data_IF_042994638828
#
_entry.id   IF_042994638828
#
_cell.length_a   1.000
_cell.length_b   1.000
_cell.length_c   1.000
_cell.angle_alpha   90.00
_cell.angle_beta   90.00
_cell.angle_gamma   90.00
#
_symmetry.space_group_name_H-M   'P 1'
#
loop_
_entity.id
_entity.type
_entity.pdbx_description
1 polymer ?
#
# COMPACT_ATOMS: atom_id res chain seq x y z
N UNK A 1 9.06 12.41 18.97
CA UNK A 1 8.72 10.99 19.47
C UNK A 1 7.43 10.67 18.65
N UNK A 2 6.14 11.34 19.08
CA UNK A 2 4.44 10.89 17.92
C UNK A 2 5.27 10.69 16.33
N UNK A 3 5.43 11.49 15.63
CA UNK A 3 5.73 11.47 14.79
C UNK A 3 6.79 10.19 13.91
N UNK A 4 7.79 10.34 14.72
CA UNK A 4 9.17 9.07 14.30
C UNK A 4 8.38 7.40 14.68
N UNK A 5 7.39 7.76 15.37
CA UNK A 5 6.77 6.05 16.04
C UNK A 5 5.50 5.80 14.75
N UNK A 6 5.29 7.08 14.24
CA UNK A 6 4.01 6.96 13.71
C UNK A 6 4.70 6.84 12.01
N UNK A 7 5.93 7.34 11.76
CA UNK A 7 6.50 6.45 10.63
C UNK A 7 6.71 5.04 10.84
N UNK A 8 7.24 4.54 11.63
CA UNK A 8 8.02 3.29 12.63
C UNK A 8 6.61 2.24 12.26
N UNK A 9 5.83 2.59 13.51
CA UNK A 9 4.06 1.75 13.05
C UNK A 9 4.03 1.60 11.47
N UNK A 10 3.68 2.74 11.13
CA UNK A 10 2.92 2.86 9.45
C UNK A 10 4.17 1.57 8.40
N UNK A 11 5.88 1.61 8.44
CA UNK A 11 6.69 0.67 8.09
C UNK A 11 6.74 -0.60 8.85
N UNK A 12 6.12 -0.77 9.59
CA UNK A 12 5.59 -2.61 10.47
C UNK A 12 7.01 -2.39 11.09
N UNK A 13 7.85 -1.25 11.39
CA UNK A 13 9.14 -1.47 11.94
C UNK A 13 9.00 -1.66 13.33
N UNK A 14 10.14 -2.33 13.91
CA UNK A 14 10.08 -2.95 15.56
C UNK A 14 10.12 -1.57 16.36
N UNK A 15 11.39 -0.96 15.83
CA UNK A 15 11.92 0.50 16.99
C UNK A 15 11.96 1.46 15.92
N UNK A 16 12.19 2.82 16.29
CA UNK A 16 12.53 3.56 15.82
C UNK A 16 13.60 4.29 16.89
N UNK A 17 15.01 4.98 16.23
CA UNK A 17 16.00 5.79 17.02
C UNK A 17 15.82 7.26 16.13
N UNK A 18 16.02 8.43 17.19
CA UNK A 18 16.20 9.54 17.05
C UNK A 18 17.41 9.98 17.39
N UNK A 19 18.26 9.82 17.00
CA UNK A 19 19.59 10.38 17.40
C UNK A 19 19.35 11.84 16.72
N UNK A 20 20.17 13.31 17.78
CA UNK A 20 20.79 14.12 17.46
C UNK A 20 21.98 14.51 18.36
N UNK A 21 22.33 15.79 18.15
CA UNK A 21 23.71 15.58 19.38
C UNK A 21 23.57 15.91 20.75
N UNK A 22 22.38 16.50 20.80
CA UNK A 22 21.71 16.91 22.12
C UNK A 22 21.12 15.13 22.90
N UNK A 23 20.70 14.68 22.22
CA UNK A 23 19.41 13.31 22.62
C UNK A 23 19.71 12.39 21.52
N UNK A 24 19.91 10.75 23.06
CA UNK A 24 19.08 9.90 21.72
C UNK A 24 18.25 9.19 22.67
N UNK A 25 17.11 8.97 21.60
CA UNK A 25 15.81 8.15 21.79
C UNK A 25 15.64 6.98 21.13
N UNK A 26 15.43 5.71 21.68
CA UNK A 26 14.98 4.45 21.11
C UNK A 26 13.56 4.21 21.80
N UNK A 27 12.59 4.42 20.60
CA UNK A 27 11.04 4.29 20.46
C UNK A 27 10.67 2.84 20.19
N UNK A 28 10.02 1.66 20.84
CA UNK A 28 9.45 1.02 20.00
C UNK A 28 7.97 1.77 19.24
N UNK A 29 8.01 1.03 18.04
CA UNK A 29 7.12 1.32 16.73
C UNK A 29 6.05 -0.07 16.95
N UNK A 30 5.94 -0.97 17.71
CA UNK A 30 5.05 -1.77 17.40
C UNK A 30 3.60 -1.63 18.37
N UNK A 31 3.54 -0.15 19.07
CA UNK A 31 2.51 0.29 19.74
C UNK A 31 1.79 1.20 18.85
N UNK A 32 0.62 1.62 18.25
CA UNK A 32 -0.08 2.27 17.79
C UNK A 32 0.19 3.76 18.59
N UNK A 33 0.92 4.83 17.56
CA UNK A 33 0.76 5.94 18.33
C UNK A 33 -0.22 6.82 18.27
N UNK A 34 -0.78 7.57 19.89
CA UNK A 34 -2.02 8.63 19.32
C UNK A 34 -1.18 9.87 19.41
N UNK A 35 -1.91 11.05 18.93
CA UNK A 35 -1.71 12.26 18.86
C UNK A 35 -1.64 13.04 20.45
N UNK A 36 -1.68 12.77 21.28
CA UNK A 36 -2.19 12.65 22.60
C UNK A 36 -1.22 12.00 23.73
N UNK A 37 -0.51 11.10 22.90
CA UNK A 37 0.93 10.59 23.77
C UNK A 37 1.73 11.30 23.91
N UNK A 38 2.11 11.32 25.52
CA UNK A 38 3.47 11.77 25.91
C UNK A 38 4.33 11.05 25.15
N UNK A 39 5.74 12.20 24.91
CA UNK A 39 6.66 12.12 24.45
C UNK A 39 7.71 10.93 25.16
N UNK A 40 7.19 10.10 26.29
CA UNK A 40 7.64 9.02 27.19
C UNK A 40 6.86 7.30 26.88
N UNK A 41 5.65 7.80 25.87
CA UNK A 41 4.48 6.62 25.69
C UNK A 41 5.79 5.83 24.65
N UNK A 42 5.95 4.65 24.88
CA UNK A 42 6.39 3.30 23.96
C UNK A 42 8.18 3.73 24.41
N UNK A 43 8.83 4.85 25.07
CA UNK A 43 10.02 4.89 25.02
C UNK A 43 10.88 3.53 25.74
N UNK A 44 11.88 2.95 24.80
CA UNK A 44 12.81 1.80 25.35
C UNK A 44 13.97 2.51 26.14
N UNK A 45 14.40 3.64 25.26
CA UNK A 45 15.44 4.02 25.95
C UNK A 45 15.98 5.59 25.61
N UNK A 46 16.22 6.57 26.65
CA UNK A 46 16.41 7.94 26.13
C UNK A 46 18.03 8.62 27.02
N UNK A 47 18.39 8.62 26.19
CA UNK A 47 19.79 9.70 26.73
C UNK A 47 20.05 10.96 26.63
N UNK A 48 20.87 11.78 27.27
CA UNK A 48 21.47 13.01 26.82
C UNK A 48 22.70 12.87 26.29
N UNK A 49 23.15 14.04 25.55
CA UNK A 49 24.92 13.88 25.33
C UNK A 49 25.80 14.17 26.53
N UNK A 50 25.36 14.46 28.12
CA UNK A 50 25.91 13.70 28.84
C UNK A 50 25.94 12.47 29.37
N UNK A 51 25.01 11.95 28.52
CA UNK A 51 25.25 10.11 29.37
C UNK A 51 25.88 9.18 27.98
N UNK A 52 26.25 10.08 26.87
CA UNK A 52 27.00 9.33 25.73
C UNK A 52 28.24 8.29 26.24
N UNK A 53 29.22 9.28 27.08
CA UNK A 53 30.00 8.57 27.41
C UNK A 53 29.77 7.93 28.14
N UNK A 54 29.16 7.30 28.93
CA UNK A 54 28.65 6.58 30.33
C UNK A 54 28.11 5.35 29.74
N UNK A 55 27.18 5.46 28.52
CA UNK A 55 26.35 4.61 28.02
C UNK A 55 26.67 4.29 26.62
N UNK A 56 27.99 4.35 26.22
CA UNK A 56 29.04 4.08 25.12
C UNK A 56 28.72 2.49 24.42
N UNK A 57 29.09 1.79 25.02
CA UNK A 57 28.92 0.43 25.14
C UNK A 57 27.76 0.12 24.95
N UNK A 58 26.31 0.67 25.53
CA UNK A 58 25.27 0.21 24.99
C UNK A 58 25.06 0.55 23.73
N UNK A 59 25.44 1.93 23.06
CA UNK A 59 25.16 2.53 22.07
C UNK A 59 26.05 1.59 20.86
N UNK A 60 27.18 1.34 21.11
CA UNK A 60 27.75 0.48 20.15
C UNK A 60 27.37 -0.71 20.24
N UNK A 61 27.47 -1.65 21.24
CA UNK A 61 26.69 -2.77 21.15
C UNK A 61 25.34 -3.39 20.73
N UNK A 62 24.71 -2.54 20.66
CA UNK A 62 23.50 -2.47 20.01
C UNK A 62 23.12 -1.71 18.83
N UNK A 63 23.63 -0.69 18.14
CA UNK A 63 23.89 -0.32 17.24
C UNK A 63 24.96 0.22 16.08
N UNK A 64 26.20 -0.20 16.31
CA UNK A 64 27.21 -0.19 15.88
C UNK A 64 27.07 -1.11 14.66
N UNK A 65 27.57 -0.78 13.04
CA UNK A 65 27.52 -1.73 11.69
C UNK A 65 28.05 -3.03 12.34
N UNK A 66 29.13 -3.39 13.31
CA UNK A 66 29.68 -4.23 12.97
C UNK A 66 28.99 -5.76 14.17
N UNK A 67 28.45 -4.69 15.54
CA UNK A 67 27.44 -5.28 15.95
C UNK A 67 25.99 -5.73 15.21
N UNK A 68 25.56 -5.06 14.78
CA UNK A 68 24.05 -5.17 13.61
C UNK A 68 24.36 -6.26 12.92
N UNK A 69 25.57 -6.04 11.95
CA UNK A 69 25.60 -7.18 11.22
C UNK A 69 25.81 -9.16 11.73
N UNK A 70 26.38 -8.61 13.21
CA UNK A 70 26.54 -9.55 14.29
C UNK A 70 25.12 -10.60 14.63
N UNK A 71 23.55 -9.29 14.22
CA UNK A 71 22.55 -9.76 15.01
C UNK A 71 22.11 -8.95 16.54
N UNK A 72 23.12 -8.37 16.92
CA UNK A 72 22.96 -8.02 18.28
C UNK A 72 21.65 -6.99 18.28
N UNK A 73 21.38 -6.64 17.24
CA UNK A 73 19.87 -5.45 16.65
C UNK A 73 18.55 -6.66 16.71
N UNK A 74 18.79 -7.72 16.45
CA UNK A 74 17.84 -8.37 16.06
C UNK A 74 17.51 -9.15 18.13
N UNK A 75 18.55 -9.84 18.64
CA UNK A 75 18.54 -9.48 20.01
C UNK A 75 18.05 -8.58 20.78
N UNK A 76 18.19 -7.49 20.57
CA UNK A 76 17.83 -5.93 21.20
C UNK A 76 16.14 -5.97 21.20
N UNK A 77 16.11 -5.67 19.61
CA UNK A 77 14.30 -5.91 19.41
C UNK A 77 13.67 -6.85 19.87
N UNK A 78 14.19 -8.71 20.17
CA UNK A 78 13.16 -9.31 20.65
C UNK A 78 13.34 -9.34 22.34
N UNK A 79 14.15 -8.90 22.54
CA UNK A 79 14.23 -8.49 24.02
C UNK A 79 13.11 -6.84 24.76
N UNK A 80 12.89 -6.46 23.54
CA UNK A 80 11.88 -5.70 23.75
C UNK A 80 10.45 -5.58 23.36
N UNK A 81 10.41 -6.69 22.56
CA UNK A 81 9.25 -7.18 21.87
C UNK A 81 8.20 -8.06 22.69
N UNK A 82 8.61 -8.16 24.16
CA UNK A 82 8.05 -8.92 25.07
C UNK A 82 6.65 -8.42 25.71
N UNK A 83 6.24 -7.35 24.90
CA UNK A 83 4.77 -6.44 25.33
C UNK A 83 4.01 -6.77 24.15
N UNK A 84 2.91 -7.21 24.45
CA UNK A 84 1.64 -7.45 23.64
C UNK A 84 1.41 -6.18 22.94
N UNK A 85 1.48 -6.70 21.91
CA UNK A 85 1.46 -5.50 20.55
C UNK A 85 0.29 -4.46 20.71
N UNK A 86 0.05 -3.51 20.30
CA UNK A 86 -1.59 -3.00 20.06
C UNK A 86 -1.59 -3.58 18.68
N UNK A 87 -3.18 -3.20 17.94
CA UNK A 87 -3.50 -3.81 16.62
C UNK A 87 -2.49 -2.96 15.72
N UNK A 88 -2.21 -4.41 15.16
CA UNK A 88 -1.30 -3.91 13.70
C UNK A 88 -2.30 -2.95 12.57
N UNK A 89 -0.92 -2.15 11.71
CA UNK A 89 -1.56 -1.37 11.12
C UNK A 89 -2.33 -1.62 10.20
N UNK A 90 -2.45 -2.85 9.68
CA UNK A 90 -3.35 -4.05 8.37
C UNK A 90 -4.80 -4.03 9.18
N UNK A 91 -4.67 -4.55 10.61
CA UNK A 91 -5.80 -4.34 10.84
C UNK A 91 -6.72 -3.17 11.29
N UNK A 92 -5.92 -1.87 11.66
CA UNK A 92 -6.38 -0.81 12.09
C UNK A 92 -6.85 0.04 10.85
N UNK A 93 -6.44 -0.56 9.64
CA UNK A 93 -6.67 0.13 8.23
C UNK A 93 -7.72 -0.53 7.50
N UNK A 94 -7.62 -2.17 7.83
CA UNK A 94 -9.14 -2.60 7.77
C UNK A 94 -10.79 -2.32 8.16
N UNK A 95 -10.49 -1.70 9.68
CA UNK A 95 -11.19 -1.16 10.61
C UNK A 95 -11.80 0.36 10.21
N UNK A 96 -10.86 0.75 9.46
CA UNK A 96 -11.40 2.15 8.89
C UNK A 96 -11.70 2.23 7.63
N UNK A 97 -11.55 1.34 6.96
CA UNK A 97 -12.12 1.01 5.28
C UNK A 97 -13.57 0.56 5.65
N UNK A 98 -13.77 -0.35 6.68
CA UNK A 98 -15.24 -0.48 7.28
C UNK A 98 -16.12 0.30 7.64
N UNK A 99 -15.36 0.98 8.11
CA UNK A 99 -15.93 2.64 8.99
C UNK A 99 -16.42 3.01 7.42
N UNK A 100 -16.03 3.38 7.10
CA UNK A 100 -15.75 4.19 4.97
C UNK A 100 -16.84 3.63 4.63
N UNK A 101 -17.18 2.37 4.53
CA UNK A 101 -18.06 1.35 4.06
C UNK A 101 -19.60 1.20 4.28
N UNK A 102 -19.30 1.50 5.91
CA UNK A 102 -20.61 1.57 6.61
C UNK A 102 -21.27 3.37 6.19
N UNK A 103 -20.50 4.50 6.50
CA UNK A 103 -20.86 5.75 5.49
C UNK A 103 -21.49 5.77 4.42
N UNK A 104 -20.76 5.44 3.44
CA UNK A 104 -20.88 5.62 2.65
C UNK A 104 -22.06 5.05 2.20
N UNK A 105 -22.32 3.55 2.35
CA UNK A 105 -23.30 2.92 2.37
C UNK A 105 -24.52 3.41 2.50
N UNK A 106 -24.57 3.81 3.98
CA UNK A 106 -25.53 4.85 4.64
C UNK A 106 -26.38 5.91 3.72
N UNK A 107 -25.22 6.88 3.33
CA UNK A 107 -25.68 7.90 2.96
C UNK A 107 -26.31 7.69 1.15
N UNK A 108 -25.56 6.50 0.57
CA UNK A 108 -25.70 6.34 -1.01
C UNK A 108 -27.34 5.72 -0.64
N UNK A 109 -27.41 5.09 0.22
CA UNK A 109 -28.82 4.07 0.21
C UNK A 109 -30.00 4.84 0.31
N UNK A 110 -29.76 6.18 1.02
CA UNK A 110 -31.00 6.84 2.09
C UNK A 110 -31.06 8.19 0.45
N UNK A 111 -29.71 8.59 -0.07
CA UNK A 111 -30.09 9.58 -1.22
C UNK A 111 -30.10 9.08 -2.39
N UNK A 112 -30.26 7.75 -2.94
CA UNK A 112 -30.18 7.26 -3.94
C UNK A 112 -30.93 6.21 -4.27
N UNK A 113 -32.35 6.23 -4.20
CA UNK A 113 -33.27 5.34 -3.50
C UNK A 113 -33.62 4.43 -5.23
N UNK A 114 -33.58 4.89 -6.00
CA UNK A 114 -33.51 3.87 -7.47
C UNK A 114 -32.22 2.64 -7.53
N UNK A 115 -31.33 3.25 -6.65
CA UNK A 115 -30.20 1.75 -6.66
C UNK A 115 -30.57 0.80 -6.00
N UNK A 116 -30.21 -0.38 -6.44
CA UNK A 116 -30.30 -1.67 -6.08
C UNK A 116 -29.27 -2.14 -4.72
N UNK A 117 -29.05 -3.16 -4.33
CA UNK A 117 -27.94 -3.81 -3.05
C UNK A 117 -26.76 -3.65 -3.95
N UNK A 118 -27.38 -4.35 -5.31
CA UNK A 118 -25.67 -4.65 -5.86
C UNK A 118 -25.13 -2.96 -6.67
N UNK A 119 -25.73 -2.77 -7.31
CA UNK A 119 -25.53 -1.03 -7.10
C UNK A 119 -24.84 -0.39 -6.02
N UNK A 120 -25.45 -0.21 -4.79
CA UNK A 120 -24.77 0.19 -3.28
C UNK A 120 -23.26 -0.24 -3.39
N UNK A 121 -23.30 -1.37 -3.69
CA UNK A 121 -22.13 -2.00 -3.12
C UNK A 121 -20.99 -1.57 -4.28
N UNK A 122 -21.54 -1.36 -5.91
CA UNK A 122 -20.21 -1.01 -6.70
C UNK A 122 -19.88 0.36 -5.95
N UNK A 123 -21.33 1.13 -6.32
CA UNK A 123 -21.29 2.61 -5.90
C UNK A 123 -20.14 3.03 -4.72
N UNK A 124 -19.98 2.32 -3.70
CA UNK A 124 -19.32 2.42 -2.38
C UNK A 124 -17.86 1.83 -2.58
N UNK A 125 -17.90 0.86 -3.28
CA UNK A 125 -16.47 0.05 -3.55
C UNK A 125 -15.66 1.20 -4.51
N UNK A 126 -16.04 1.36 -5.76
CA UNK A 126 -15.70 2.36 -6.39
C UNK A 126 -14.99 3.76 -5.79
N UNK A 127 -15.82 3.99 -5.22
CA UNK A 127 -15.73 5.40 -4.48
C UNK A 127 -14.48 5.21 -3.05
N UNK A 128 -14.48 4.08 -2.56
CA UNK A 128 -13.40 4.19 -1.85
C UNK A 128 -12.01 3.80 -2.64
N UNK A 129 -11.90 3.08 -3.55
CA UNK A 129 -11.11 2.63 -4.47
C UNK A 129 -10.24 3.57 -5.16
N UNK A 130 -11.06 4.54 -5.60
CA UNK A 130 -10.57 6.05 -6.15
C UNK A 130 -9.95 6.79 -5.12
N UNK A 131 -10.57 6.66 -3.94
CA UNK A 131 -10.32 7.51 -2.88
C UNK A 131 -8.50 7.27 -2.28
N UNK A 132 -8.97 6.11 -2.26
CA UNK A 132 -7.51 5.31 -2.04
C UNK A 132 -6.31 5.16 -2.95
N UNK A 133 -6.89 4.76 -4.08
CA UNK A 133 -5.28 5.51 -5.50
C UNK A 133 -5.11 6.65 -4.85
N UNK A 134 -5.67 7.75 -5.21
CA UNK A 134 -5.43 8.85 -5.00
C UNK A 134 -4.55 9.42 -3.87
N UNK A 135 -5.17 8.98 -2.97
CA UNK A 135 -4.63 8.89 -1.38
C UNK A 135 -2.48 8.78 -1.54
N UNK A 136 -2.92 7.36 -1.86
CA UNK A 136 -1.61 6.49 -2.18
C UNK A 136 -0.56 7.37 -3.45
N UNK A 137 -1.37 7.62 -4.75
CA UNK A 137 -0.42 8.47 -5.49
C UNK A 137 0.13 9.38 -4.72
N UNK A 138 -1.19 10.43 -3.90
CA UNK A 138 -0.24 11.74 -3.35
C UNK A 138 0.96 11.13 -2.24
N UNK A 139 0.73 10.35 -1.85
CA UNK A 139 1.94 9.76 -0.26
C UNK A 139 2.96 9.88 -1.14
N UNK A 140 2.91 8.81 -2.22
CA UNK A 140 4.02 8.57 -3.26
C UNK A 140 4.89 9.48 -4.47
N UNK A 141 3.77 10.65 -4.44
CA UNK A 141 4.44 12.12 -5.25
C UNK A 141 3.94 11.88 -6.35
N UNK A 142 3.12 10.91 -6.92
CA UNK A 142 2.74 10.91 -8.12
C UNK A 142 1.69 12.60 -8.35
N UNK A 143 0.98 12.19 -7.40
CA UNK A 143 -0.23 13.42 -7.28
C UNK A 143 0.29 14.50 -6.22
N UNK A 144 -0.24 15.97 -6.07
CA UNK A 144 0.27 16.72 -5.79
C UNK A 144 -0.44 16.60 -4.44
N UNK A 145 0.45 16.46 -3.25
CA UNK A 145 -0.26 16.58 -1.60
C UNK A 145 -1.74 17.58 -1.34
N UNK A 146 -2.35 16.77 -0.87
CA UNK A 146 -3.43 17.84 -0.05
C UNK A 146 -4.75 17.54 -1.16
N UNK A 147 -4.22 16.75 -2.81
CA UNK A 147 -5.22 17.28 -4.21
C UNK A 147 -6.92 16.74 -3.71
N UNK A 148 -7.11 15.33 -3.09
CA UNK A 148 -8.50 14.93 -2.27
C UNK A 148 -9.10 16.50 -1.59
N UNK A 149 -8.30 17.06 -0.48
CA UNK A 149 -8.86 18.14 0.41
C UNK A 149 -9.29 19.48 -0.42
N UNK A 150 -9.12 19.44 -1.62
CA UNK A 150 -9.87 20.25 -2.34
C UNK A 150 -11.20 20.08 -3.06
N UNK A 151 -11.66 18.84 -2.71
CA UNK A 151 -13.08 18.73 -2.94
C UNK A 151 -14.31 18.96 -1.86
N UNK A 152 -13.02 19.35 -0.51
CA UNK A 152 -13.46 19.39 1.01
C UNK A 152 -13.97 20.87 1.27
N UNK A 153 -13.41 21.96 0.14
CA UNK A 153 -12.90 23.21 0.33
C UNK A 153 -14.71 24.33 0.79
N UNK A 154 -15.58 23.54 -0.56
CA UNK A 154 -17.27 24.14 -1.09
C UNK A 154 -17.30 23.60 -1.66
N UNK A 155 -18.80 24.10 -1.63
CA UNK A 155 -19.99 23.64 -2.54
C UNK A 155 -20.39 22.02 -2.51
N UNK A 156 -20.55 21.25 -3.13
CA UNK A 156 -21.04 19.95 -3.32
C UNK A 156 -19.43 19.18 -3.26
N UNK A 157 -19.36 18.17 -2.34
CA UNK A 157 -17.84 17.63 -2.03
C UNK A 157 -17.50 16.25 -2.92
N UNK A 158 -19.26 15.83 -3.38
CA UNK A 158 -18.82 14.57 -3.65
C UNK A 158 -18.83 14.58 -5.49
N UNK A 159 -19.29 15.42 -5.94
CA UNK A 159 -19.16 16.66 -7.49
C UNK A 159 -18.18 17.16 -7.23
N UNK A 160 -17.57 17.45 -6.36
CA UNK A 160 -15.99 18.16 -6.61
C UNK A 160 -15.27 16.92 -6.79
N UNK A 161 -15.07 15.91 -5.83
CA UNK A 161 -14.04 14.55 -6.17
C UNK A 161 -14.69 14.01 -6.82
N UNK A 162 -15.76 14.14 -7.48
CA UNK A 162 -15.84 13.48 -9.30
C UNK A 162 -15.06 13.77 -10.02
N UNK A 163 -14.88 15.25 -10.26
CA UNK A 163 -14.14 15.66 -11.03
C UNK A 163 -12.80 15.51 -10.88
N UNK A 164 -12.19 15.75 -9.92
CA UNK A 164 -10.86 14.99 -9.48
C UNK A 164 -10.92 13.79 -10.17
N UNK A 165 -11.79 12.83 -10.18
CA UNK A 165 -11.87 11.48 -10.50
C UNK A 165 -11.80 11.20 -12.16
N UNK A 166 -12.33 12.69 -12.82
CA UNK A 166 -12.13 12.71 -14.31
C UNK A 166 -11.03 12.82 -14.71
N UNK A 167 -10.42 14.04 -13.77
CA UNK A 167 -8.54 14.12 -14.50
C UNK A 167 -7.96 13.41 -13.94
N UNK A 168 -8.08 11.96 -13.12
CA UNK A 168 -7.42 10.78 -13.04
C UNK A 168 -7.60 10.01 -13.92
N UNK A 169 -9.10 9.81 -14.64
CA UNK A 169 -9.54 9.41 -15.96
C UNK A 169 -8.27 8.89 -17.12
N UNK A 170 -8.32 10.41 -17.63
CA UNK A 170 -7.61 10.98 -18.51
C UNK A 170 -5.92 11.04 -18.16
N UNK A 171 -5.75 11.03 -17.00
CA UNK A 171 -4.60 10.69 -17.08
C UNK A 171 -4.20 9.60 -17.12
N UNK A 172 -4.68 8.51 -15.75
CA UNK A 172 -4.01 7.04 -15.59
C UNK A 172 -4.75 5.98 -16.75
N UNK A 173 -6.15 5.92 -17.82
CA UNK A 173 -6.72 5.54 -18.46
C UNK A 173 -6.54 3.70 -17.67
N UNK A 174 -6.99 4.17 -16.77
CA UNK A 174 -7.22 2.99 -16.17
C UNK A 174 -8.51 2.24 -15.95
N UNK A 175 -9.05 1.00 -15.90
CA UNK A 175 -10.44 0.61 -15.54
C UNK A 175 -11.22 1.32 -14.36
N UNK A 176 -10.21 1.58 -13.60
CA UNK A 176 -10.50 2.45 -12.18
C UNK A 176 -11.38 3.25 -12.42
N UNK A 177 -10.92 4.07 -13.36
CA UNK A 177 -11.94 5.75 -13.53
C UNK A 177 -12.71 5.75 -14.93
N UNK A 178 -12.99 4.04 -15.49
CA UNK A 178 -13.25 4.35 -16.66
C UNK A 178 -14.72 4.10 -16.68
N UNK A 179 -15.70 5.53 -16.79
CA UNK A 179 -16.67 6.50 -16.69
C UNK A 179 -17.66 5.93 -17.81
N UNK A 180 -16.82 5.67 -18.93
CA UNK A 180 -17.51 5.20 -20.25
C UNK A 180 -18.23 3.45 -19.78
N UNK A 181 -17.86 2.86 -18.60
CA UNK A 181 -18.34 1.80 -18.44
C UNK A 181 -19.31 1.58 -17.05
N UNK A 182 -18.39 2.66 -15.83
CA UNK A 182 -19.33 2.93 -14.90
C UNK A 182 -20.41 4.36 -14.61
N UNK A 183 -21.81 3.90 -14.98
CA UNK A 183 -22.77 4.72 -15.20
C UNK A 183 -23.18 5.32 -14.02
N UNK A 184 -22.76 4.47 -12.78
CA UNK A 184 -23.59 4.81 -11.41
C UNK A 184 -23.05 5.90 -10.86
N UNK A 185 -21.13 5.93 -10.83
CA UNK A 185 -20.92 6.58 -9.95
C UNK A 185 -21.27 8.58 -10.32
N UNK A 186 -21.42 9.01 -11.55
CA UNK A 186 -21.64 10.16 -12.17
C UNK A 186 -22.79 10.95 -11.53
N UNK A 187 -23.78 10.19 -10.90
CA UNK A 187 -25.10 10.24 -10.86
C UNK A 187 -25.34 10.16 -8.92
N UNK A 188 -24.19 10.51 -8.57
CA UNK A 188 -23.84 9.74 -6.93
C UNK A 188 -24.58 11.11 -6.08
N UNK A 189 -25.61 10.83 -5.33
CA UNK A 189 -25.59 11.94 -4.29
C UNK A 189 -25.11 10.93 -2.80
N UNK A 190 -23.75 12.08 -2.20
CA UNK A 190 -24.04 11.52 -1.25
C UNK A 190 -23.19 12.59 -0.32
N UNK A 191 -23.43 12.74 0.94
CA UNK A 191 -23.94 13.52 1.85
C UNK A 191 -22.77 14.50 2.19
N UNK A 192 -22.34 15.47 2.31
CA UNK A 192 -21.10 16.63 2.31
C UNK A 192 -20.61 16.04 3.77
N UNK A 193 -21.30 15.87 4.85
CA UNK A 193 -19.80 15.47 5.95
C UNK A 193 -19.67 13.76 5.79
N UNK A 194 -20.08 13.13 5.10
CA UNK A 194 -19.71 11.76 5.02
C UNK A 194 -18.64 11.88 4.34
N UNK A 195 -18.43 12.77 2.55
CA UNK A 195 -16.95 12.95 2.26
C UNK A 195 -16.14 13.52 2.93
N UNK A 196 -16.55 14.72 4.09
CA UNK A 196 -15.21 15.48 4.75
C UNK A 196 -14.97 14.27 5.59
N UNK A 197 -15.79 13.79 5.87
CA UNK A 197 -15.37 12.88 7.07
C UNK A 197 -13.95 12.17 6.72
N UNK A 198 -14.63 10.99 6.10
CA UNK A 198 -13.73 10.11 5.42
C UNK A 198 -12.15 10.82 4.36
N UNK A 199 -12.23 12.14 3.85
CA UNK A 199 -11.30 12.60 2.91
C UNK A 199 -10.36 13.69 4.73
N UNK A 200 -10.97 13.57 5.48
CA UNK A 200 -10.21 14.43 6.93
C UNK A 200 -9.22 13.36 7.69
N UNK A 201 -10.33 11.52 7.22
CA UNK A 201 -9.72 10.71 8.50
C UNK A 201 -8.30 10.28 7.22
N UNK A 202 -8.43 10.74 6.48
CA UNK A 202 -6.45 10.19 5.31
C UNK A 202 -5.64 11.40 5.56
N UNK A 203 -5.57 12.56 6.38
CA UNK A 203 -5.09 13.46 6.61
C UNK A 203 -4.33 13.77 7.71
N UNK A 204 -3.43 13.73 7.68
CA UNK A 204 -2.97 14.53 9.57
C UNK A 204 -3.26 15.81 9.57
N UNK A 205 -3.60 16.06 10.84
CA UNK A 205 -3.46 15.24 12.42
C UNK A 205 -4.68 13.93 12.10
N UNK A 206 -6.06 14.29 11.43
CA UNK A 206 -6.87 12.80 11.87
C UNK A 206 -6.23 11.69 11.39
N UNK A 207 -5.61 11.39 10.62
CA UNK A 207 -5.17 10.40 9.99
C UNK A 207 -3.88 9.78 10.57
N UNK A 208 -3.57 8.53 11.11
CA UNK A 208 -2.45 7.89 11.74
C UNK A 208 -1.55 7.31 10.71
N UNK A 209 -2.06 7.48 9.15
CA UNK A 209 -1.36 6.39 8.18
C UNK A 209 -0.63 7.78 7.81
N UNK A 210 0.24 6.89 7.14
CA UNK A 210 1.47 7.74 6.36
C UNK A 210 1.71 6.63 5.22
N UNK A 211 0.91 7.20 3.97
CA UNK A 211 0.46 6.34 2.80
C UNK A 211 2.27 6.50 2.14
N UNK A 212 3.38 7.77 2.47
CA UNK A 212 4.19 7.91 1.85
C UNK A 212 5.33 6.45 2.19
N UNK A 213 5.01 5.84 3.28
CA UNK A 213 5.72 4.60 3.82
C UNK A 213 4.65 3.43 3.90
N UNK A 214 3.26 3.13 3.97
CA UNK A 214 2.90 2.29 3.67
C UNK A 214 3.24 0.87 3.05
N UNK A 215 3.51 -0.11 3.76
CA UNK A 215 3.85 -0.87 2.35
C UNK A 215 2.54 -1.49 1.48
N UNK A 216 2.72 -2.08 0.39
CA UNK A 216 1.92 -3.00 -0.76
C UNK A 216 0.84 -4.01 0.26
N UNK A 217 1.87 -4.60 0.75
CA UNK A 217 1.87 -5.97 1.61
C UNK A 217 0.99 -5.47 2.53
N UNK A 218 0.73 -4.81 3.41
CA UNK A 218 -0.28 -4.02 4.30
C UNK A 218 -1.64 -3.40 4.05
N UNK A 219 -1.53 -2.71 2.53
CA UNK A 219 -2.71 -2.64 1.81
C UNK A 219 -3.38 -3.37 1.00
N UNK A 220 -2.46 -4.76 0.32
CA UNK A 220 -2.92 -5.90 -0.32
C UNK A 220 -3.60 -7.13 1.22
N UNK A 221 -3.01 -6.95 1.96
CA UNK A 221 -3.65 -7.33 3.52
C UNK A 221 -5.31 -7.22 4.07
N UNK A 222 -5.33 -5.85 4.19
CA UNK A 222 -6.51 -4.88 4.67
C UNK A 222 -7.74 -4.97 3.79
N UNK A 223 -7.10 -4.74 1.98
CA UNK A 223 -7.91 -4.59 0.95
C UNK A 223 -8.69 -6.00 0.69
N UNK A 224 -7.86 -6.95 0.82
CA UNK A 224 -8.43 -8.68 0.51
C UNK A 224 -9.81 -8.83 1.39
N UNK A 225 -9.29 -8.83 2.81
CA UNK A 225 -10.17 -8.97 3.95
C UNK A 225 -11.32 -7.89 3.51
N UNK A 226 -11.45 -6.80 3.41
CA UNK A 226 -12.46 -5.57 2.71
C UNK A 226 -13.17 -6.50 1.60
N UNK A 227 -13.05 -7.16 0.46
CA UNK A 227 -13.51 -7.45 -0.98
C UNK A 227 -13.80 -8.50 -0.22
N UNK A 228 -13.54 -9.32 0.89
CA UNK A 228 -14.16 -10.43 1.50
C UNK A 228 -15.81 -10.09 2.00
N UNK A 229 -15.96 -8.74 2.53
CA UNK A 229 -17.40 -8.56 2.81
C UNK A 229 -18.45 -7.40 1.59
N UNK A 230 -19.59 -7.65 2.12
CA UNK A 230 -20.48 -7.16 1.00
C UNK A 230 -21.08 -6.63 2.16
N UNK A 231 -22.46 -5.37 1.69
CA UNK A 231 -23.06 -4.41 1.75
C UNK A 231 -25.02 -5.00 2.12
N UNK A 232 -25.48 -5.51 2.96
CA UNK A 232 -26.70 -5.62 2.80
C UNK A 232 -27.88 -4.43 3.47
N UNK A 233 -28.35 -4.00 2.61
CA UNK A 233 -29.39 -3.08 2.88
C UNK A 233 -31.25 -3.25 3.47
N UNK A 234 -31.16 -3.46 5.00
CA UNK A 234 -32.42 -3.24 5.31
C UNK A 234 -33.18 -2.99 4.66
N UNK A 235 -34.54 -2.91 4.93
CA UNK A 235 -36.18 -2.43 4.32
C UNK A 235 -35.81 -1.02 5.14
N UNK A 236 -35.58 -0.49 5.78
CA UNK A 236 -35.26 1.04 6.45
C UNK A 236 -34.24 1.41 6.20
N UNK A 237 -33.78 0.79 5.11
CA UNK A 237 -32.80 1.53 3.97
C UNK A 237 -31.28 2.14 5.05
N UNK A 238 -30.77 0.86 6.36
CA UNK A 238 -29.79 0.81 7.00
C UNK A 238 -28.73 0.15 6.32
N UNK A 239 -27.30 0.86 6.14
CA UNK A 239 -26.54 -0.58 5.47
C UNK A 239 -25.82 -1.62 6.92
N UNK A 240 -25.70 -2.17 6.35
CA UNK A 240 -25.29 -3.50 7.36
C UNK A 240 -24.04 -4.12 6.61
N UNK A 241 -22.84 -4.14 7.02
CA UNK A 241 -21.59 -5.17 6.59
C UNK A 241 -21.46 -6.96 7.16
N UNK A 242 -21.31 -7.40 5.81
CA UNK A 242 -21.56 -9.07 6.31
C UNK A 242 -20.46 -9.32 5.61
N UNK A 243 -20.19 -10.70 6.07
CA UNK A 243 -18.91 -11.60 5.34
C UNK A 243 -19.35 -12.09 4.63
N UNK A 244 -19.11 -12.05 3.46
CA UNK A 244 -19.86 -12.83 1.99
C UNK A 244 -19.82 -14.36 2.17
N UNK A 245 -20.95 -15.46 1.97
CA UNK A 245 -21.19 -16.49 2.32
C UNK A 245 -20.11 -17.68 2.17
N UNK A 246 -19.06 -17.16 1.10
CA UNK A 246 -18.69 -18.07 0.57
C UNK A 246 -17.11 -18.17 1.69
N UNK A 247 -17.02 -16.85 1.81
CA UNK A 247 -15.30 -15.94 2.85
C UNK A 247 -16.00 -17.07 4.28
N UNK A 248 -16.80 -16.68 4.85
CA UNK A 248 -17.88 -17.47 5.82
C UNK A 248 -17.17 -19.06 5.59
N UNK A 249 -17.73 -19.40 4.55
CA UNK A 249 -17.45 -21.16 4.62
C UNK A 249 -15.85 -21.34 4.56
N UNK A 250 -15.40 -20.53 3.98
CA UNK A 250 -13.60 -20.70 3.67
C UNK A 250 -12.79 -20.70 5.25
N UNK A 251 -13.40 -20.05 5.86
CA UNK A 251 -12.82 -19.31 7.54
C UNK A 251 -12.04 -18.52 7.11
N UNK A 252 -12.47 -17.03 6.16
CA UNK A 252 -11.84 -16.05 6.34
C UNK A 252 -10.77 -15.99 4.85
N UNK A 253 -10.36 -14.71 5.02
CA UNK A 253 -9.45 -14.63 3.49
C UNK A 253 -8.20 -14.31 4.39
N UNK A 254 -7.30 -15.33 3.47
CA UNK A 254 -6.01 -15.46 3.96
C UNK A 254 -4.56 -14.57 2.51
N UNK A 255 -4.72 -13.37 2.95
CA UNK A 255 -3.31 -13.04 1.97
C UNK A 255 -2.14 -13.50 2.22
N UNK A 256 -1.66 -13.45 1.07
CA UNK A 256 -0.45 -14.65 0.57
C UNK A 256 0.59 -13.65 0.98
N UNK A 257 1.95 -14.03 2.04
CA UNK A 257 2.87 -13.19 2.54
C UNK A 257 3.88 -13.20 1.75
N UNK A 258 4.26 -12.17 1.43
CA UNK A 258 5.51 -11.59 0.49
C UNK A 258 6.48 -12.39 0.35
N UNK A 259 7.16 -13.10 1.27
CA UNK A 259 8.10 -14.42 0.94
C UNK A 259 7.64 -15.14 0.25
N UNK A 260 6.83 -15.96 0.73
CA UNK A 260 5.89 -17.32 -0.38
C UNK A 260 5.41 -16.42 -1.27
N UNK A 261 5.48 -15.48 -1.57
CA UNK A 261 5.14 -15.25 -3.17
C UNK A 261 6.67 -15.08 -3.97
N UNK A 262 7.57 -14.43 -3.21
CA UNK A 262 9.05 -14.52 -3.95
C UNK A 262 9.49 -15.91 -4.29
N UNK A 263 9.59 -16.81 -2.99
CA UNK A 263 9.92 -17.63 -3.30
C UNK A 263 9.04 -18.92 -4.28
N UNK A 264 7.58 -18.72 -4.63
CA UNK A 264 7.06 -19.89 -5.91
C UNK A 264 7.45 -18.53 -6.66
N UNK A 265 7.45 -17.97 -7.33
CA UNK A 265 7.71 -16.87 -8.16
C UNK A 265 9.44 -17.12 -8.86
N UNK A 266 9.81 -17.20 -7.37
CA UNK A 266 11.38 -17.39 -7.51
C UNK A 266 11.79 -19.04 -8.46
N UNK A 267 10.96 -19.98 -7.74
CA UNK A 267 10.69 -21.32 -8.11
C UNK A 267 10.06 -21.68 -9.79
N UNK A 268 9.31 -20.81 -9.82
CA UNK A 268 8.39 -20.97 -11.56
C UNK A 268 8.90 -19.98 -12.64
N UNK A 269 8.57 -18.87 -12.16
CA UNK A 269 8.78 -17.47 -13.24
C UNK A 269 10.86 -17.43 -13.27
N UNK A 270 11.45 -17.78 -12.16
CA UNK A 270 12.69 -17.95 -12.08
C UNK A 270 13.32 -18.52 -13.09
N UNK A 271 12.65 -20.10 -12.47
CA UNK A 271 13.63 -21.02 -13.14
C UNK A 271 13.45 -21.19 -14.46
N UNK A 272 12.49 -20.69 -15.27
CA UNK A 272 11.81 -20.98 -16.84
C UNK A 272 12.60 -19.77 -17.14
N UNK A 273 13.28 -18.75 -16.43
CA UNK A 273 14.06 -17.65 -17.17
C UNK A 273 16.06 -17.90 -17.11
N UNK A 274 16.00 -18.47 -16.01
CA UNK A 274 17.35 -18.82 -15.50
C UNK A 274 17.55 -19.54 -15.81
N UNK A 275 17.09 -20.65 -16.22
CA UNK A 275 17.26 -22.03 -17.02
C UNK A 275 18.47 -21.56 -18.43
N UNK A 276 19.26 -22.60 -18.51
CA UNK A 276 20.35 -22.35 -19.43
C UNK A 276 18.91 -23.13 -20.78
N UNK A 277 18.93 -22.45 -21.66
CA UNK A 277 18.25 -22.63 -23.07
C UNK A 277 19.48 -24.08 -23.86
N UNK A 278 18.47 -24.74 -24.88
CA UNK A 278 19.36 -25.73 -25.45
C UNK A 278 20.43 -24.65 -26.29
N UNK A 279 21.94 -24.55 -25.75
CA UNK A 279 22.77 -24.07 -26.41
C UNK A 279 23.67 -23.89 -25.41
N UNK A 280 23.35 -23.51 -23.97
CA UNK A 280 24.33 -22.95 -22.71
C UNK A 280 24.17 -21.27 -22.55
N UNK A 281 22.85 -20.52 -23.22
CA UNK A 281 22.34 -19.39 -23.13
C UNK A 281 21.17 -19.16 -22.48
N UNK A 282 21.38 -17.78 -21.21
CA UNK A 282 19.78 -17.03 -20.63
C UNK A 282 19.22 -17.32 -21.69
N UNK A 283 17.76 -17.08 -21.54
CA UNK A 283 16.64 -16.14 -22.02
C UNK A 283 17.06 -14.53 -22.54
N UNK A 284 16.76 -14.24 -23.76
CA UNK A 284 16.82 -12.99 -24.07
C UNK A 284 15.71 -11.99 -23.62
N UNK A 285 15.37 -10.87 -23.72
CA UNK A 285 14.16 -10.32 -23.55
C UNK A 285 13.17 -10.32 -24.65
N UNK A 286 13.53 -11.07 -25.78
CA UNK A 286 12.37 -10.91 -26.93
C UNK A 286 12.01 -12.28 -26.67
N UNK A 287 12.50 -13.26 -26.14
CA UNK A 287 12.04 -14.60 -25.66
C UNK A 287 10.94 -14.74 -24.57
N UNK A 288 11.45 -13.65 -23.66
CA UNK A 288 10.60 -13.42 -22.17
C UNK A 288 9.76 -12.51 -22.36
N UNK A 289 9.12 -11.64 -23.72
CA UNK A 289 7.67 -11.73 -24.18
C UNK A 289 6.77 -12.04 -24.56
N UNK A 290 7.20 -13.47 -24.86
CA UNK A 290 6.41 -14.14 -25.20
C UNK A 290 5.78 -15.22 -24.49
N UNK A 291 6.11 -15.66 -22.80
CA UNK A 291 6.07 -15.93 -21.62
C UNK A 291 4.72 -14.71 -21.34
N UNK A 292 3.87 -15.79 -21.05
CA UNK A 292 2.23 -15.30 -20.43
C UNK A 292 1.87 -16.26 -19.05
N UNK A 293 2.10 -15.33 -17.76
CA UNK A 293 1.81 -15.14 -16.58
C UNK A 293 0.33 -15.02 -16.22
N UNK A 294 -0.16 -16.00 -16.68
CA UNK A 294 -1.85 -15.85 -16.03
C UNK A 294 -2.50 -16.20 -14.52
N UNK A 295 -2.90 -15.66 -13.58
CA UNK A 295 -4.13 -15.94 -12.39
C UNK A 295 -4.57 -15.46 -12.95
N UNK A 296 -6.19 -16.50 -12.89
CA UNK A 296 -7.64 -16.53 -13.27
C UNK A 296 -8.54 -16.34 -11.77
N UNK A 297 -7.28 -16.07 -10.54
CA UNK A 297 -8.33 -16.50 -9.37
C UNK A 297 -7.25 -15.25 -8.53
N UNK A 298 -6.55 -14.41 -9.22
CA UNK A 298 -5.51 -13.27 -8.96
C UNK A 298 -5.64 -12.79 -7.37
N UNK A 299 -6.98 -12.39 -6.80
CA UNK A 299 -7.47 -11.73 -5.93
C UNK A 299 -6.72 -10.02 -5.39
N UNK A 300 -5.64 -9.61 -4.75
CA UNK A 300 -5.19 -8.73 -4.77
C UNK A 300 -4.29 -8.57 -5.64
N UNK A 301 -3.93 -9.66 -6.53
CA UNK A 301 -2.30 -9.97 -7.34
C UNK A 301 -1.64 -9.89 -6.86
N UNK A 302 -1.65 -10.18 -5.59
CA UNK A 302 0.19 -10.75 -5.31
C UNK A 302 1.27 -11.35 -5.90
N UNK A 303 0.79 -12.69 -6.25
CA UNK A 303 1.44 -13.24 -7.14
C UNK A 303 2.18 -12.82 -8.86
N UNK A 304 1.11 -12.31 -9.27
CA UNK A 304 1.22 -11.53 -10.79
C UNK A 304 2.02 -10.02 -10.44
N UNK A 305 1.85 -9.51 -9.03
CA UNK A 305 2.63 -8.10 -8.38
C UNK A 305 4.20 -8.91 -8.65
N UNK A 306 4.39 -9.60 -7.53
CA UNK A 306 5.56 -10.63 -7.27
C UNK A 306 6.40 -10.89 -8.98
N UNK A 307 5.60 -11.66 -9.38
CA UNK A 307 6.18 -12.00 -10.65
C UNK A 307 6.44 -10.75 -11.95
N UNK A 308 5.64 -9.94 -11.34
CA UNK A 308 6.52 -8.31 -12.26
C UNK A 308 7.44 -7.89 -12.11
N UNK A 309 7.41 -8.08 -10.44
CA UNK A 309 8.93 -7.08 -9.85
C UNK A 309 10.20 -8.13 -10.51
N UNK A 310 9.70 -9.59 -10.74
CA UNK A 310 10.51 -10.22 -10.77
C UNK A 310 11.50 -10.17 -12.52
N UNK A 311 10.51 -9.86 -13.29
CA UNK A 311 10.17 -9.74 -14.37
C UNK A 311 11.13 -8.40 -14.71
N UNK A 312 10.89 -7.17 -14.13
CA UNK A 312 11.39 -5.67 -13.86
C UNK A 312 12.57 -5.86 -13.48
N UNK A 313 13.25 -6.72 -12.31
CA UNK A 313 14.54 -6.93 -11.63
C UNK A 313 15.53 -7.59 -12.80
N UNK A 314 14.79 -8.23 -13.43
CA UNK A 314 15.72 -9.44 -14.28
C UNK A 314 15.85 -8.76 -15.64
N UNK A 315 14.90 -7.96 -16.20
CA UNK A 315 15.32 -6.48 -17.43
C UNK A 315 16.02 -5.34 -16.99
N UNK A 316 16.14 -5.25 -15.94
CA UNK A 316 16.90 -3.95 -15.49
C UNK A 316 18.59 -4.85 -15.27
N UNK A 317 18.80 -5.92 -14.69
CA UNK A 317 20.20 -6.47 -14.89
C UNK A 317 20.58 -6.83 -16.15
N UNK A 318 19.76 -7.30 -16.98
CA UNK A 318 20.57 -7.66 -18.28
C UNK A 318 20.73 -6.51 -19.34
N UNK A 319 20.09 -5.49 -19.23
CA UNK A 319 20.36 -4.20 -19.85
C UNK A 319 21.31 -3.63 -19.39
N UNK A 320 21.69 -3.54 -18.18
CA UNK A 320 22.90 -3.12 -17.30
C UNK A 320 24.02 -3.86 -17.47
N UNK A 321 23.82 -4.93 -17.90
CA UNK A 321 25.27 -6.06 -17.63
C UNK A 321 25.07 -6.53 -19.73
N UNK A 322 24.66 -5.75 -20.07
CA UNK A 322 25.06 -6.45 -21.81
C UNK A 322 25.40 -4.53 -22.48
N UNK A 323 25.43 -4.20 -21.99
CA UNK A 323 26.22 -2.46 -21.77
C UNK A 323 25.44 -1.58 -23.27
N UNK A 324 24.65 -2.21 -24.50
CA UNK A 324 24.83 -2.04 -25.38
C UNK A 324 23.05 -0.98 -25.47
N UNK A 325 22.36 -0.83 -24.42
CA UNK A 325 21.55 0.10 -24.42
C UNK A 325 22.23 1.50 -23.76
N UNK A 326 23.05 1.92 -24.23
CA UNK A 326 23.61 2.52 -23.49
C UNK A 326 23.19 4.27 -22.66
N UNK A 327 23.06 4.50 -21.96
CA UNK A 327 22.50 5.62 -20.41
C UNK A 327 22.56 7.27 -22.47
N UNK A 328 21.45 7.45 -22.65
CA UNK A 328 21.41 8.96 -23.24
C UNK A 328 21.33 8.65 -24.57
N UNK A 329 20.55 7.69 -24.88
CA UNK A 329 20.25 7.49 -26.35
C UNK A 329 19.09 7.60 -26.38
N UNK A 330 18.68 7.85 -27.42
CA UNK A 330 17.82 8.53 -27.73
C UNK A 330 16.45 7.22 -27.84
N UNK A 331 16.63 6.12 -27.76
CA UNK A 331 16.21 4.83 -27.65
C UNK A 331 15.56 4.06 -26.26
N UNK A 332 17.10 4.60 -25.34
CA UNK A 332 17.39 3.70 -24.37
C UNK A 332 16.11 2.97 -23.10
N UNK A 333 16.39 2.48 -22.69
CA UNK A 333 15.33 1.05 -21.92
C UNK A 333 15.72 1.52 -20.33
N UNK A 334 17.31 1.80 -20.12
CA UNK A 334 16.81 2.68 -18.87
C UNK A 334 16.88 4.12 -18.91
N UNK A 335 16.46 4.92 -17.75
CA UNK A 335 17.25 6.01 -17.43
C UNK A 335 18.30 6.26 -16.84
N UNK A 336 18.87 7.63 -17.04
CA UNK A 336 20.03 8.15 -17.18
C UNK A 336 20.57 7.36 -15.36
N UNK A 337 19.73 7.32 -14.63
CA UNK A 337 19.66 6.84 -13.03
C UNK A 337 20.37 5.63 -13.28
N UNK A 338 19.99 4.41 -14.23
CA UNK A 338 19.77 3.05 -14.55
C UNK A 338 18.75 2.60 -13.98
N UNK A 339 17.35 2.66 -13.65
CA UNK A 339 15.99 2.55 -13.88
C UNK A 339 15.39 2.03 -14.97
N UNK A 340 14.61 1.38 -15.43
CA UNK A 340 13.99 0.90 -16.60
C UNK A 340 13.09 2.12 -16.80
N UNK A 341 12.66 2.46 -18.13
CA UNK A 341 11.85 3.42 -18.42
C UNK A 341 10.68 3.26 -18.01
N UNK A 342 9.33 4.07 -18.23
CA UNK A 342 8.01 4.02 -18.37
C UNK A 342 7.73 2.87 -19.26
N UNK A 343 7.89 3.34 -20.47
CA UNK A 343 7.79 2.44 -21.86
C UNK A 343 8.03 1.21 -21.66
N UNK A 344 9.15 0.79 -21.00
CA UNK A 344 9.47 -0.67 -20.88
C UNK A 344 9.33 -1.38 -19.98
N UNK A 345 8.43 -1.10 -18.58
CA UNK A 345 8.12 -0.90 -17.70
C UNK A 345 6.32 -1.66 -18.50
N UNK A 346 5.62 -0.74 -18.62
CA UNK A 346 4.51 -1.07 -19.42
C UNK A 346 4.42 -1.89 -20.55
N UNK A 347 5.78 -2.21 -21.47
CA UNK A 347 5.91 -3.19 -22.46
C UNK A 347 5.57 -4.76 -21.81
N UNK A 348 6.48 -4.63 -20.68
CA UNK A 348 6.53 -6.31 -19.55
C UNK A 348 5.46 -6.39 -19.33
N UNK A 349 4.62 -5.59 -18.52
CA UNK A 349 3.30 -5.31 -17.76
C UNK A 349 2.20 -6.09 -18.97
N UNK A 350 1.94 -5.28 -19.89
CA UNK A 350 0.82 -5.57 -21.09
C UNK A 350 1.27 -6.80 -22.15
N UNK A 351 2.64 -6.99 -22.04
CA UNK A 351 2.89 -8.35 -22.46
C UNK A 351 3.20 -10.29 -21.81
N UNK A 352 2.85 -9.65 -20.75
CA UNK A 352 3.91 -11.18 -19.72
C UNK A 352 2.50 -10.69 -18.66
N UNK A 353 1.87 -9.93 -18.07
CA UNK A 353 1.06 -10.61 -16.84
C UNK A 353 -1.05 -10.13 -16.99
N UNK A 354 -1.18 -11.11 -16.90
CA UNK A 354 -2.95 -11.36 -16.55
C UNK A 354 -3.50 -11.79 -15.52
N UNK A 355 -4.47 -11.29 -15.27
CA UNK A 355 -5.23 -11.53 -14.24
C UNK A 355 -6.90 -11.26 -14.31
#
# INVERSE_FOLDING_TARGET
AYQVRRYGWNATLSISIVPDFAEFAVDDCTKKPLPADKASVARVKYLTFRDYLNEFDFIWDAFSKESVLKGSFDKFVLGTANKKGTATVDKDFLQSLDSWRTYLATSISLNNKDLDEDEINFAVQQTIDRIIFLRIAEGRKVEPYGNLQTAIKQGEYYKNLFSIFKEADDKYNSGLFDFKKDKISKNLTIDNKVIKKIVNELYYPESQYEFSVLSVEILGSAYEQFLGKVIRITPAHHAKIEEKPEVRKAGGVYYTPQYIVEYIVKNTVGKLIDSPFEGGRGMSPKEISTIKIVDPACGSGSFLIGAYQYLLDWHKNYYSDNGKLSKGKKNSLLTPEGNLTTAEKKRILLNNIFG
#
